data_IF_554523168659
#
_entry.id   IF_554523168659
#
_cell.length_a   1.000
_cell.length_b   1.000
_cell.length_c   1.000
_cell.angle_alpha   90.00
_cell.angle_beta   90.00
_cell.angle_gamma   90.00
#
_symmetry.space_group_name_H-M   'P 1'
#
loop_
_entity.id
_entity.type
_entity.pdbx_description
1 polymer ?
#
# COMPACT_ATOMS: atom_id res chain seq x y z
N UNK A 1 23.50 26.17 -23.38
CA UNK A 1 22.32 26.12 -22.71
C UNK A 1 22.24 24.85 -21.81
N UNK A 2 22.63 24.25 -20.95
CA UNK A 2 22.51 23.62 -20.41
C UNK A 2 21.34 23.24 -19.25
N UNK A 3 20.11 22.47 -20.42
CA UNK A 3 18.63 22.10 -19.56
C UNK A 3 19.18 21.25 -18.51
N UNK A 4 19.12 21.53 -17.30
CA UNK A 4 19.67 20.82 -16.27
C UNK A 4 18.00 19.97 -16.53
N UNK A 5 17.99 18.77 -17.37
CA UNK A 5 16.55 17.99 -16.86
C UNK A 5 17.02 17.45 -15.83
N UNK A 6 15.51 17.72 -14.71
CA UNK A 6 15.85 17.52 -13.75
C UNK A 6 15.52 16.05 -14.27
N UNK A 7 16.37 14.74 -13.67
CA UNK A 7 16.39 13.45 -13.89
C UNK A 7 15.70 13.02 -12.33
N UNK A 8 14.44 13.05 -13.21
CA UNK A 8 13.45 11.86 -12.77
C UNK A 8 14.05 10.37 -12.81
N UNK A 9 14.63 10.77 -11.11
CA UNK A 9 15.49 9.50 -10.82
C UNK A 9 14.36 8.14 -11.42
N UNK A 10 14.82 7.57 -12.57
CA UNK A 10 14.05 6.16 -12.62
C UNK A 10 14.42 5.38 -11.68
N UNK A 11 13.11 5.17 -11.11
CA UNK A 11 12.69 3.98 -10.30
C UNK A 11 12.97 2.56 -11.01
N UNK A 12 13.71 1.71 -11.12
CA UNK A 12 13.65 0.73 -11.80
C UNK A 12 13.09 -0.30 -11.08
N UNK A 13 12.08 -1.10 -11.56
CA UNK A 13 11.44 -2.16 -11.49
C UNK A 13 12.04 -3.21 -10.00
N UNK A 14 12.08 -2.61 -9.39
CA UNK A 14 12.76 -3.18 -7.98
C UNK A 14 11.51 -4.28 -8.26
N UNK A 15 11.41 -5.94 -7.14
CA UNK A 15 10.54 -6.75 -7.36
C UNK A 15 10.66 -6.43 -5.48
N UNK A 16 9.72 -6.51 -4.58
CA UNK A 16 9.88 -6.43 -2.95
C UNK A 16 9.15 -8.19 -2.87
N UNK A 17 9.49 -9.04 -2.48
CA UNK A 17 8.61 -10.49 -1.84
C UNK A 17 8.26 -10.35 -0.42
N UNK A 18 6.89 -10.80 -0.78
CA UNK A 18 5.91 -10.31 0.74
C UNK A 18 5.94 -12.05 1.50
N UNK A 19 6.83 -12.43 1.01
CA UNK A 19 6.91 -13.89 1.82
C UNK A 19 6.24 -14.98 0.74
N UNK A 20 6.25 -16.39 1.37
CA UNK A 20 5.99 -17.27 0.29
C UNK A 20 4.23 -17.21 0.21
N UNK A 21 3.52 -16.70 0.78
CA UNK A 21 1.79 -16.67 0.93
C UNK A 21 1.64 -15.42 0.04
N UNK A 22 2.15 -14.72 0.54
CA UNK A 22 1.42 -13.13 -0.45
C UNK A 22 2.20 -12.75 -1.50
N UNK A 23 1.08 -11.80 -2.46
CA UNK A 23 2.05 -11.93 -3.75
C UNK A 23 3.22 -10.74 -3.64
N UNK A 24 4.23 -11.06 -4.06
CA UNK A 24 4.99 -9.87 -4.55
C UNK A 24 4.91 -8.28 -4.87
N UNK A 25 5.27 -7.63 -4.68
CA UNK A 25 5.66 -5.72 -5.01
C UNK A 25 6.11 -5.78 -5.87
N UNK A 26 5.83 -5.05 -6.92
CA UNK A 26 6.61 -4.42 -7.58
C UNK A 26 6.52 -2.65 -7.43
N UNK A 27 7.74 -2.14 -7.17
CA UNK A 27 8.40 -0.46 -7.38
C UNK A 27 7.60 0.37 -7.95
N UNK A 28 7.85 -0.45 -9.54
CA UNK A 28 7.14 0.26 -10.59
C UNK A 28 5.89 0.37 -10.71
N UNK A 29 4.87 -0.26 -10.41
CA UNK A 29 3.86 -0.78 -10.34
C UNK A 29 2.83 0.09 -9.04
N UNK A 30 3.72 0.54 -8.25
CA UNK A 30 3.48 1.29 -7.47
C UNK A 30 3.76 2.53 -7.66
N UNK A 31 4.26 2.70 -8.73
CA UNK A 31 5.28 4.41 -9.00
C UNK A 31 3.53 4.70 -10.02
N UNK A 32 3.54 3.64 -10.76
CA UNK A 32 2.40 4.04 -11.86
C UNK A 32 0.86 4.27 -11.56
N UNK A 33 0.90 3.47 -10.01
CA UNK A 33 -0.35 3.24 -9.93
C UNK A 33 -0.67 4.78 -8.63
N UNK A 34 0.08 5.03 -8.08
CA UNK A 34 -0.36 5.85 -7.00
C UNK A 34 0.52 7.45 -7.43
N UNK A 35 0.16 8.16 -7.20
CA UNK A 35 0.77 9.68 -7.47
C UNK A 35 1.94 10.02 -6.72
N UNK A 36 2.88 9.86 -7.52
CA UNK A 36 4.21 10.19 -6.34
C UNK A 36 4.86 11.65 -6.93
N UNK A 37 5.09 12.35 -5.49
CA UNK A 37 6.36 13.56 -5.81
C UNK A 37 7.46 13.07 -6.23
N UNK A 38 7.81 13.41 -7.09
CA UNK A 38 8.92 13.99 -7.98
C UNK A 38 10.55 14.06 -6.60
N UNK A 39 10.18 14.19 -5.99
CA UNK A 39 11.54 14.00 -4.72
C UNK A 39 11.57 12.75 -4.09
N UNK A 40 10.63 11.73 -4.80
CA UNK A 40 10.86 10.03 -4.14
C UNK A 40 12.15 9.86 -4.19
N UNK A 41 13.17 8.91 -3.46
CA UNK A 41 14.03 8.36 -4.12
C UNK A 41 13.72 6.85 -3.27
N UNK A 42 15.06 6.30 -4.91
CA UNK A 42 14.47 4.79 -4.36
C UNK A 42 14.60 4.06 -2.99
N UNK A 43 15.55 4.45 -2.56
CA UNK A 43 15.70 3.83 -0.78
C UNK A 43 14.85 4.09 -0.21
N UNK A 44 13.69 5.53 -0.80
CA UNK A 44 12.81 5.70 0.86
C UNK A 44 11.47 4.99 0.41
N UNK A 45 11.60 4.45 -1.47
CA UNK A 45 10.26 3.55 -1.64
C UNK A 45 10.92 2.22 -0.55
N UNK A 46 11.88 1.81 -1.34
CA UNK A 46 11.94 0.55 -0.37
C UNK A 46 11.78 0.39 0.98
N UNK A 47 12.28 1.37 1.68
CA UNK A 47 11.58 1.33 3.26
C UNK A 47 10.66 1.80 3.47
N UNK A 48 9.82 2.29 2.79
CA UNK A 48 7.79 2.37 2.83
C UNK A 48 7.49 1.60 2.34
N UNK A 49 7.48 1.04 1.36
CA UNK A 49 7.14 -0.72 1.22
C UNK A 49 7.34 -2.20 1.58
N UNK A 50 8.83 -1.89 2.51
CA UNK A 50 9.21 -2.90 3.30
C UNK A 50 8.14 -3.19 4.45
N UNK A 51 8.60 -1.50 4.90
CA UNK A 51 7.43 -1.51 6.54
C UNK A 51 6.31 -1.53 6.61
N UNK A 52 5.35 -1.11 5.05
CA UNK A 52 3.81 -1.50 4.53
C UNK A 52 3.74 -3.27 4.60
N UNK A 53 4.42 -3.70 3.72
CA UNK A 53 4.28 -5.18 3.80
C UNK A 53 4.26 -6.12 5.11
N UNK A 54 5.87 -5.39 6.13
CA UNK A 54 5.60 -6.67 7.15
C UNK A 54 4.31 -6.09 7.62
N UNK A 55 3.94 -4.72 8.13
CA UNK A 55 2.97 -4.73 8.89
C UNK A 55 1.23 -5.40 8.42
N UNK A 56 1.31 -4.98 7.08
CA UNK A 56 -0.62 -5.45 6.22
C UNK A 56 0.08 -7.02 6.47
N UNK A 57 1.09 -7.82 6.43
CA UNK A 57 1.51 -9.48 6.75
C UNK A 57 0.99 -9.57 7.90
N UNK A 58 1.17 -8.55 8.98
CA UNK A 58 0.98 -9.24 10.50
C UNK A 58 -0.43 -9.18 10.71
N UNK A 59 -0.95 -8.01 10.33
CA UNK A 59 -2.29 -7.80 10.07
C UNK A 59 -3.23 -8.75 9.96
N UNK A 60 -2.60 -9.41 8.72
CA UNK A 60 -3.31 -10.44 8.03
C UNK A 60 -2.52 -11.98 8.67
N UNK A 61 -1.96 -12.50 9.58
CA UNK A 61 -1.20 -13.31 9.93
C UNK A 61 -1.96 -14.39 10.23
N UNK A 62 -2.91 -14.05 11.25
CA UNK A 62 -3.89 -14.77 11.80
C UNK A 62 -4.61 -15.52 9.93
N UNK A 63 -5.48 -14.62 9.56
CA UNK A 63 -6.49 -15.18 8.21
C UNK A 63 -5.44 -16.19 7.11
N UNK A 64 -4.27 -15.77 7.31
CA UNK A 64 -3.44 -16.82 6.26
C UNK A 64 -3.04 -17.73 7.28
N UNK A 65 -2.92 -18.43 8.34
CA UNK A 65 -2.86 -19.26 8.85
C UNK A 65 -4.25 -19.97 8.44
N UNK A 66 -5.27 -19.58 8.56
CA UNK A 66 -6.24 -20.05 9.16
C UNK A 66 -6.13 -20.83 7.00
N UNK A 67 -5.49 -19.86 6.33
CA UNK A 67 -6.33 -20.13 5.24
C UNK A 67 -5.42 -22.00 4.41
N UNK A 68 -3.80 -21.84 4.93
CA UNK A 68 -3.10 -22.71 5.39
C UNK A 68 -3.23 -24.27 5.40
N UNK A 69 -4.43 -24.14 6.96
CA UNK A 69 -4.71 -24.69 7.27
C UNK A 69 -6.00 -25.36 6.52
N UNK A 70 -6.72 -24.61 6.07
CA UNK A 70 -7.57 -25.22 4.56
C UNK A 70 -6.57 -26.17 3.31
N UNK A 71 -5.62 -25.65 3.16
CA UNK A 71 -4.64 -26.11 1.95
C UNK A 71 -4.44 -25.05 1.30
N UNK A 72 -4.65 -23.94 1.52
CA UNK A 72 -4.14 -23.27 -0.11
C UNK A 72 -2.87 -22.94 0.38
N UNK A 73 -1.73 -23.29 -0.32
CA UNK A 73 -0.07 -22.57 -0.31
C UNK A 73 -0.31 -21.23 -0.55
N UNK A 74 -0.73 -20.58 -1.19
CA UNK A 74 -1.02 -19.19 -1.55
C UNK A 74 -2.00 -18.16 -1.71
N UNK A 75 -2.11 -16.63 -1.43
CA UNK A 75 -2.99 -16.14 -1.68
C UNK A 75 -3.58 -16.29 -3.01
N UNK A 76 -3.26 -16.47 -4.16
CA UNK A 76 -3.70 -16.68 -5.52
C UNK A 76 -4.20 -17.99 -5.85
N UNK A 77 -3.90 -18.93 -4.85
CA UNK A 77 -4.56 -20.22 -4.78
C UNK A 77 -5.46 -20.14 -4.43
N UNK A 78 -6.55 -19.52 -3.56
CA UNK A 78 -7.35 -19.45 -3.14
C UNK A 78 -8.46 -19.39 -3.96
N UNK A 79 -9.77 -19.63 -3.72
CA UNK A 79 -10.65 -19.56 -4.43
C UNK A 79 -11.25 -18.17 -4.77
N UNK A 80 -11.56 -17.34 -5.39
CA UNK A 80 -11.81 -16.23 -5.22
C UNK A 80 -12.08 -15.40 -7.02
N UNK A 81 -13.48 -14.16 -6.73
CA UNK A 81 -13.58 -13.93 -7.84
C UNK A 81 -12.55 -13.29 -8.68
N UNK A 82 -12.50 -13.58 -10.01
CA UNK A 82 -11.06 -12.87 -11.13
C UNK A 82 -11.69 -11.15 -11.39
N UNK A 83 -10.65 -10.41 -11.33
CA UNK A 83 -11.22 -9.07 -12.13
C UNK A 83 -9.54 -8.87 -12.97
N UNK A 84 -10.14 -8.29 -14.05
CA UNK A 84 -8.81 -8.41 -14.93
C UNK A 84 -7.90 -9.07 -15.00
N UNK A 85 -8.23 -10.61 -14.93
CA UNK A 85 -7.12 -11.76 -14.64
C UNK A 85 -6.54 -11.91 -13.69
N UNK A 86 -6.55 -11.21 -12.37
CA UNK A 86 -5.89 -11.82 -11.06
C UNK A 86 -7.03 -11.38 -9.98
N UNK A 87 -6.60 -12.64 -9.57
CA UNK A 87 -7.39 -12.42 -7.94
C UNK A 87 -8.23 -10.92 -7.14
N UNK A 88 -9.30 -11.19 -6.92
CA UNK A 88 -9.57 -9.97 -5.92
C UNK A 88 -8.72 -9.68 -5.19
N UNK A 89 -8.54 -10.90 -4.18
CA UNK A 89 -7.26 -11.16 -3.28
C UNK A 89 -5.82 -10.44 -2.97
N UNK A 90 -5.55 -10.88 -4.38
CA UNK A 90 -4.45 -10.07 -4.75
C UNK A 90 -4.72 -8.68 -4.76
N UNK A 91 -5.11 -8.45 -5.86
CA UNK A 91 -5.75 -6.89 -6.47
C UNK A 91 -5.77 -6.06 -4.77
N UNK A 92 -6.80 -6.36 -3.72
CA UNK A 92 -7.00 -6.30 -2.19
C UNK A 92 -5.33 -5.48 -1.39
N UNK A 93 -4.88 -7.04 -1.71
CA UNK A 93 -3.38 -6.75 -1.17
C UNK A 93 -2.56 -5.79 -1.43
N UNK A 94 -2.24 -5.56 -2.99
CA UNK A 94 -1.76 -4.76 -3.38
C UNK A 94 -2.37 -3.39 -3.24
N UNK A 95 -3.41 -3.11 -3.03
CA UNK A 95 -4.27 -2.13 -2.50
C UNK A 95 -3.79 -1.31 -1.31
N UNK A 96 -3.71 -2.58 -0.21
CA UNK A 96 -3.25 -2.07 1.15
C UNK A 96 -1.89 -1.75 1.37
N UNK A 97 -1.21 -2.55 0.74
CA UNK A 97 0.34 -1.79 0.72
C UNK A 97 0.52 -0.91 0.04
N UNK A 98 0.05 -0.91 -1.17
CA UNK A 98 0.43 0.72 -1.89
C UNK A 98 -0.22 2.19 -0.90
N UNK A 99 -1.53 1.68 -0.37
CA UNK A 99 -2.35 2.67 0.07
C UNK A 99 -1.17 2.82 1.82
N UNK A 100 -1.18 2.24 2.11
CA UNK A 100 -0.07 2.66 3.68
C UNK A 100 1.21 2.79 3.17
N UNK A 101 2.00 2.41 2.25
CA UNK A 101 3.19 2.86 2.06
C UNK A 101 3.16 4.80 1.54
N UNK A 102 2.02 4.96 0.75
CA UNK A 102 1.59 6.06 0.40
C UNK A 102 1.51 7.27 1.25
N UNK A 103 0.61 6.59 2.52
CA UNK A 103 0.35 6.94 3.77
C UNK A 103 1.85 7.18 4.77
N UNK A 104 2.66 6.43 4.90
CA UNK A 104 3.56 6.67 5.71
C UNK A 104 4.76 7.75 4.64
N UNK A 105 4.97 7.43 3.72
CA UNK A 105 5.60 8.89 2.88
C UNK A 105 4.95 10.50 3.01
N UNK A 106 3.58 10.49 2.85
CA UNK A 106 3.33 11.65 3.34
C UNK A 106 3.37 12.15 4.84
N UNK A 107 3.21 10.86 5.73
CA UNK A 107 3.27 11.50 6.83
C UNK A 107 4.63 12.11 7.61
N UNK A 108 5.85 11.23 6.09
CA UNK A 108 7.44 11.74 6.53
C UNK A 108 7.30 13.39 6.11
N UNK A 109 6.70 13.36 5.00
CA UNK A 109 6.68 14.87 4.10
C UNK A 109 5.98 15.50 4.83
N UNK A 110 5.26 15.46 5.43
CA UNK A 110 4.76 16.49 6.52
C UNK A 110 5.57 16.97 7.61
N UNK A 111 6.00 16.34 8.09
CA UNK A 111 7.23 16.75 9.49
C UNK A 111 8.22 17.44 9.01
N UNK A 112 8.47 17.55 7.66
CA UNK A 112 9.82 18.61 6.55
C UNK A 112 9.37 19.89 6.79
N UNK A 113 7.88 20.00 6.46
CA UNK A 113 7.61 21.82 5.88
C UNK A 113 7.13 22.24 6.74
N UNK A 114 7.87 23.48 7.12
CA UNK A 114 7.91 24.21 8.51
C UNK A 114 7.30 25.68 7.89
N UNK A 115 7.09 25.95 6.93
CA UNK A 115 6.47 27.15 6.45
C UNK A 115 4.89 27.33 6.14
N UNK A 116 4.65 28.70 6.24
CA UNK A 116 3.07 29.02 6.32
C UNK A 116 2.52 28.61 5.25
N UNK A 117 2.91 27.95 4.30
CA UNK A 117 2.69 27.22 2.97
C UNK A 117 2.22 25.79 3.49
N UNK A 118 2.90 25.48 3.82
CA UNK A 118 3.49 24.13 4.93
C UNK A 118 2.00 23.55 5.75
N UNK A 119 1.98 24.79 6.39
CA UNK A 119 0.50 24.16 7.34
C UNK A 119 -0.70 24.17 6.41
N UNK A 120 -0.86 24.80 5.41
CA UNK A 120 -2.06 24.45 4.68
C UNK A 120 -2.02 22.87 3.65
N UNK A 121 -1.05 23.24 3.77
CA UNK A 121 -0.73 21.75 2.96
C UNK A 121 -0.84 20.44 4.23
N UNK A 122 -0.53 20.81 5.23
CA UNK A 122 -0.35 19.85 5.90
C UNK A 122 -1.64 19.53 6.77
N UNK A 123 -2.68 20.21 6.30
CA UNK A 123 -4.16 19.93 6.40
C UNK A 123 -4.83 19.07 5.97
N UNK A 124 -4.46 19.80 4.44
CA UNK A 124 -4.65 18.81 3.00
C UNK A 124 -4.30 17.53 3.22
N UNK A 125 -3.03 17.58 3.63
CA UNK A 125 -2.26 16.21 3.70
C UNK A 125 -2.80 14.92 5.02
N UNK A 126 -3.26 15.68 5.75
CA UNK A 126 -3.97 15.37 7.13
C UNK A 126 -5.03 14.29 6.74
N UNK A 127 -6.28 15.27 5.81
CA UNK A 127 -7.39 14.41 5.23
C UNK A 127 -7.27 13.16 4.52
N UNK A 128 -5.87 13.65 3.69
CA UNK A 128 -5.36 12.28 2.46
C UNK A 128 -4.97 11.66 2.98
N UNK A 129 -4.17 11.42 4.17
CA UNK A 129 -3.74 10.35 5.17
C UNK A 129 -4.67 9.92 5.53
N UNK A 130 -5.84 10.27 6.27
CA UNK A 130 -6.82 9.49 6.70
C UNK A 130 -7.64 8.69 5.97
N UNK A 131 -7.76 9.22 4.79
CA UNK A 131 -8.49 8.34 3.44
C UNK A 131 -7.71 7.40 3.33
N UNK A 132 -6.45 7.50 3.05
CA UNK A 132 -5.31 6.26 3.00
C UNK A 132 -5.80 5.13 3.88
N UNK A 133 -5.17 5.88 5.17
CA UNK A 133 -5.43 4.45 5.98
C UNK A 133 -6.85 3.89 6.37
N UNK A 134 -8.19 4.81 6.00
CA UNK A 134 -9.06 3.79 5.39
C UNK A 134 -9.62 3.01 4.16
N UNK A 135 -8.76 3.18 3.48
CA UNK A 135 -8.45 2.55 2.11
C UNK A 135 -7.56 1.02 2.76
N UNK A 136 -6.90 1.11 2.93
CA UNK A 136 -5.87 0.16 4.30
C UNK A 136 -6.57 -0.70 4.90
N UNK A 137 -7.55 -0.42 5.56
CA UNK A 137 -8.10 -1.25 6.44
C UNK A 137 -9.52 -1.37 5.94
N UNK A 138 -10.51 -1.01 4.88
CA UNK A 138 -11.01 -1.82 4.20
C UNK A 138 -10.86 -2.79 3.12
N UNK A 139 -9.81 -2.67 2.81
CA UNK A 139 -8.52 -3.89 1.50
C UNK A 139 -8.52 -5.22 2.77
N UNK A 140 -7.97 -4.45 3.93
CA UNK A 140 -8.00 -5.80 4.99
C UNK A 140 -9.08 -6.68 5.22
N UNK A 141 -10.33 -5.80 5.70
CA UNK A 141 -11.31 -6.36 6.31
C UNK A 141 -11.86 -7.06 5.09
N UNK A 142 -11.98 -6.53 4.02
CA UNK A 142 -12.34 -7.73 2.56
C UNK A 142 -11.95 -8.87 2.48
N UNK A 143 -10.20 -8.70 2.78
CA UNK A 143 -9.53 -9.60 2.64
C UNK A 143 -9.81 -11.09 3.69
N UNK A 144 -10.36 -10.54 4.61
CA UNK A 144 -10.94 -11.65 5.91
C UNK A 144 -11.68 -11.98 5.31
N UNK A 145 -12.92 -11.17 4.94
CA UNK A 145 -14.35 -11.50 4.61
C UNK A 145 -14.91 -10.68 6.07
N UNK A 146 -14.64 -10.11 6.16
CA UNK A 146 -15.32 -9.50 7.20
C UNK A 146 -16.10 -8.66 6.73
N UNK A 147 -17.29 -8.30 7.06
CA UNK A 147 -18.22 -7.85 6.52
C UNK A 147 -18.17 -6.23 7.31
N UNK A 148 -18.42 -5.03 6.63
CA UNK A 148 -18.34 -3.59 7.69
C UNK A 148 -19.85 -3.96 8.06
N UNK A 149 -20.10 -4.59 8.94
CA UNK A 149 -20.94 -4.20 10.12
C UNK A 149 -21.23 -3.03 10.50
N UNK A 150 -21.65 -1.66 10.25
CA UNK A 150 -22.44 -0.60 10.56
C UNK A 150 -23.44 -1.25 11.98
N UNK A 151 -22.90 -1.82 13.12
CA UNK A 151 -23.44 -1.89 13.89
C UNK A 151 -24.25 -0.61 14.53
N UNK A 152 -25.14 -0.24 13.63
CA UNK A 152 -26.30 0.38 14.13
C UNK A 152 -27.10 -0.04 15.76
N UNK A 153 -26.69 0.43 16.69
CA UNK A 153 -27.17 0.01 18.51
C UNK A 153 -28.49 0.62 18.10
N UNK A 154 -29.52 0.03 17.81
CA UNK A 154 -30.86 0.44 17.36
C UNK A 154 -31.21 0.39 19.26
#
# INVERSE_FOLDING_TARGET
MDFTSSQSQNITDEIFHSGDFFPDIHALDYQKSMLTDGKLTPERLKHAITTAIIEINRELSAWRQSQIEKGYASMDKIPAEFVNTESELVLLYRRAVYSQTKANLTERYRDVDTTNSGEKKAEGLGTTIDELWRDVQWAIQRIKGESHNIVELI
#
